data_IF_501722912947
#
_entry.id   IF_501722912947
#
_cell.length_a   1.000
_cell.length_b   1.000
_cell.length_c   1.000
_cell.angle_alpha   90.00
_cell.angle_beta   90.00
_cell.angle_gamma   90.00
#
_symmetry.space_group_name_H-M   'P 1'
#
loop_
_entity.id
_entity.type
_entity.pdbx_description
1 polymer ?
#
# COMPACT_ATOMS: atom_id res chain seq x y z
N UNK A 1 10.29 -13.18 15.34
CA UNK A 1 8.65 -13.13 14.69
C UNK A 1 8.22 -12.54 13.50
N UNK A 2 8.83 -11.57 13.12
CA UNK A 2 9.16 -11.09 11.44
C UNK A 2 9.83 -11.88 10.51
N UNK A 3 10.88 -12.15 10.98
CA UNK A 3 11.57 -13.49 10.31
C UNK A 3 10.83 -14.49 9.82
N UNK A 4 9.51 -15.07 10.29
CA UNK A 4 9.16 -16.33 9.82
C UNK A 4 8.15 -15.32 8.87
N UNK A 5 7.79 -14.58 9.00
CA UNK A 5 6.72 -14.04 7.85
C UNK A 5 7.42 -13.95 6.93
N UNK A 6 8.88 -13.11 6.86
CA UNK A 6 10.03 -13.03 5.22
C UNK A 6 9.51 -14.39 5.11
N UNK A 7 10.18 -15.48 5.46
CA UNK A 7 10.16 -16.68 4.96
C UNK A 7 8.60 -17.43 4.10
N UNK A 8 7.65 -16.91 4.40
CA UNK A 8 6.11 -17.17 3.96
C UNK A 8 5.86 -16.28 2.75
N UNK A 9 6.63 -14.93 2.37
CA UNK A 9 6.51 -14.62 1.46
C UNK A 9 7.49 -14.48 0.55
N UNK A 10 8.62 -15.32 0.19
CA UNK A 10 9.95 -15.08 -0.15
C UNK A 10 9.67 -16.41 -1.58
N UNK A 11 8.44 -16.80 -1.57
CA UNK A 11 8.34 -17.47 -3.21
C UNK A 11 6.90 -17.68 -3.23
N UNK A 12 6.78 -18.50 -4.00
CA UNK A 12 4.93 -18.46 -4.62
C UNK A 12 4.48 -19.34 -3.28
N UNK A 13 3.73 -18.51 -2.48
CA UNK A 13 3.12 -19.41 -1.01
C UNK A 13 2.59 -20.20 -1.42
N UNK A 14 3.32 -21.89 -1.17
CA UNK A 14 3.15 -22.88 -0.89
C UNK A 14 1.59 -23.19 0.05
N UNK A 15 0.62 -24.27 -0.26
CA UNK A 15 -0.57 -24.44 0.57
C UNK A 15 0.03 -24.39 2.14
N UNK A 16 1.13 -24.74 2.37
CA UNK A 16 2.06 -25.32 3.41
C UNK A 16 2.64 -23.68 4.82
N UNK A 17 2.64 -22.71 3.78
CA UNK A 17 2.70 -21.55 3.80
C UNK A 17 1.40 -20.73 5.08
N UNK A 18 0.47 -21.00 4.67
CA UNK A 18 -0.79 -20.91 5.28
C UNK A 18 -1.13 -21.10 6.34
N UNK A 19 -0.74 -22.40 6.90
CA UNK A 19 -0.96 -22.92 8.03
C UNK A 19 -0.34 -21.71 8.81
N UNK A 20 0.54 -21.62 9.05
CA UNK A 20 0.72 -20.24 10.08
C UNK A 20 0.54 -19.09 9.53
N UNK A 21 -0.13 -18.63 8.80
CA UNK A 21 -0.72 -17.36 8.71
C UNK A 21 -1.93 -17.71 9.33
N UNK A 22 -2.72 -19.05 9.34
CA UNK A 22 -4.07 -19.21 9.80
C UNK A 22 -4.20 -19.41 11.32
N UNK A 23 -3.17 -20.29 11.92
CA UNK A 23 -2.72 -20.52 13.14
C UNK A 23 -2.44 -18.74 14.13
N UNK A 24 -1.64 -18.09 13.14
CA UNK A 24 -1.73 -16.51 13.85
C UNK A 24 -2.67 -15.73 13.79
N UNK A 25 -3.48 -16.26 13.35
CA UNK A 25 -4.92 -15.47 12.95
C UNK A 25 -5.91 -15.75 14.01
N UNK A 26 -5.91 -17.24 14.57
CA UNK A 26 -6.40 -17.75 14.81
C UNK A 26 -6.58 -17.76 16.33
N UNK A 27 -5.03 -17.38 16.72
CA UNK A 27 -4.59 -17.63 18.31
C UNK A 27 -4.52 -15.66 18.82
N UNK A 28 -4.92 -14.96 17.83
CA UNK A 28 -5.63 -13.59 17.98
C UNK A 28 -6.90 -13.45 17.87
N UNK A 29 -7.73 -14.22 17.72
CA UNK A 29 -9.18 -14.06 17.76
C UNK A 29 -9.75 -13.51 16.17
N UNK A 30 -8.79 -13.80 15.33
CA UNK A 30 -9.23 -13.19 13.99
C UNK A 30 -9.93 -14.59 13.07
N UNK A 31 -10.79 -14.18 12.03
CA UNK A 31 -11.42 -15.03 11.31
C UNK A 31 -10.36 -15.20 9.84
N UNK A 32 -9.80 -16.26 9.69
CA UNK A 32 -9.27 -16.69 8.70
C UNK A 32 -10.06 -17.26 7.64
N UNK A 33 -9.98 -16.89 6.47
CA UNK A 33 -10.51 -17.84 5.08
C UNK A 33 -9.12 -18.21 4.22
N UNK A 34 -9.62 -18.83 3.61
CA UNK A 34 -8.74 -19.29 2.22
C UNK A 34 -10.16 -19.29 1.01
N UNK A 35 -9.41 -18.28 -0.18
CA UNK A 35 -10.24 -18.17 -1.25
C UNK A 35 -10.18 -19.49 -2.26
N UNK A 36 -11.43 -19.79 -3.01
CA UNK A 36 -11.46 -20.80 -3.44
C UNK A 36 -10.71 -20.97 -4.89
N UNK A 37 -10.77 -19.75 -5.37
CA UNK A 37 -10.58 -19.29 -7.15
C UNK A 37 -9.32 -18.89 -6.97
N UNK A 38 -8.50 -18.10 -6.33
CA UNK A 38 -7.34 -17.15 -6.48
C UNK A 38 -6.44 -17.81 -5.84
N UNK A 39 -6.05 -18.97 -4.87
CA UNK A 39 -5.12 -19.62 -4.56
C UNK A 39 -4.32 -18.74 -3.49
N UNK A 40 -5.55 -18.06 -2.67
CA UNK A 40 -5.37 -16.40 -1.46
C UNK A 40 -5.71 -17.28 -0.23
N UNK A 41 -5.49 -16.12 0.48
CA UNK A 41 -6.33 -16.10 2.08
C UNK A 41 -6.95 -15.12 2.43
N UNK A 42 -7.30 -14.74 3.21
CA UNK A 42 -8.58 -13.45 3.91
C UNK A 42 -7.78 -13.49 5.46
N UNK A 43 -7.39 -12.34 6.02
CA UNK A 43 -7.92 -12.21 7.71
C UNK A 43 -8.48 -11.24 7.88
N UNK A 44 -9.48 -11.49 8.83
CA UNK A 44 -10.26 -10.14 9.39
C UNK A 44 -10.62 -10.19 10.82
N UNK A 45 -10.19 -8.82 10.98
CA UNK A 45 -10.04 -8.48 12.61
C UNK A 45 -11.46 -7.84 12.74
N UNK A 46 -12.58 -8.58 13.80
CA UNK A 46 -13.88 -7.40 14.00
C UNK A 46 -13.24 -6.82 15.41
N UNK A 47 -14.39 -5.62 15.44
CA UNK A 47 -14.26 -4.67 16.32
C UNK A 47 -14.36 -3.41 15.85
N UNK A 48 -14.31 -2.31 16.60
CA UNK A 48 -14.05 -0.87 16.22
C UNK A 48 -13.22 -0.71 15.46
N UNK A 49 -11.93 -1.84 15.39
CA UNK A 49 -10.68 -0.93 14.62
C UNK A 49 -10.43 -2.20 13.68
N UNK A 50 -10.93 -2.69 13.16
CA UNK A 50 -11.62 -3.73 12.36
C UNK A 50 -10.77 -3.49 10.63
N UNK A 51 -10.23 -4.37 10.55
CA UNK A 51 -8.94 -4.04 9.44
C UNK A 51 -9.12 -5.74 8.79
N UNK A 52 -8.65 -5.54 7.53
CA UNK A 52 -8.73 -7.00 6.38
C UNK A 52 -7.84 -6.76 5.69
N UNK A 53 -7.13 -8.42 5.86
CA UNK A 53 -5.52 -8.27 5.24
C UNK A 53 -6.19 -9.58 4.22
N UNK A 54 -5.71 -9.33 2.83
CA UNK A 54 -5.80 -10.39 1.96
C UNK A 54 -4.40 -10.83 1.42
N UNK A 55 -4.46 -11.69 0.64
CA UNK A 55 -3.29 -12.27 0.30
C UNK A 55 -3.71 -13.02 -1.28
N UNK A 56 -3.17 -12.32 -2.37
CA UNK A 56 -3.97 -13.08 -4.10
C UNK A 56 -3.49 -12.37 -5.15
N UNK A 57 -4.00 -12.65 -5.90
CA UNK A 57 -2.93 -12.09 -7.54
C UNK A 57 -3.16 -10.76 -7.70
N UNK A 58 -2.31 -10.16 -7.87
CA UNK A 58 -2.71 -8.74 -7.90
C UNK A 58 -3.66 -7.79 -8.51
N UNK A 59 -4.04 -7.01 -7.98
CA UNK A 59 -5.08 -5.68 -8.69
C UNK A 59 -4.35 -4.88 -9.22
N UNK A 60 -3.04 -4.96 -9.75
CA UNK A 60 -2.74 -3.60 -10.17
C UNK A 60 -1.27 -3.71 -10.91
N UNK A 61 -1.63 -3.40 -12.46
CA UNK A 61 -0.73 -4.02 -13.35
C UNK A 61 0.63 -3.46 -12.93
N UNK A 62 1.17 -2.77 -12.55
CA UNK A 62 2.20 -2.44 -11.92
C UNK A 62 2.98 -3.26 -10.78
N UNK A 63 1.69 -4.23 -10.13
CA UNK A 63 2.70 -5.07 -8.84
C UNK A 63 2.36 -6.25 -10.01
N UNK A 64 3.42 -6.84 -9.96
CA UNK A 64 3.61 -8.50 -10.38
C UNK A 64 3.79 -9.40 -9.78
N UNK A 65 3.12 -10.73 -9.97
CA UNK A 65 3.00 -11.53 -8.88
C UNK A 65 1.83 -11.56 -7.54
N UNK A 66 1.87 -11.87 -6.94
CA UNK A 66 1.12 -12.08 -5.63
C UNK A 66 1.52 -10.42 -4.73
N UNK A 67 -0.30 -10.02 -4.14
CA UNK A 67 -0.12 -8.70 -3.39
C UNK A 67 -0.62 -9.35 -1.98
N UNK A 68 -0.21 -8.47 -1.39
CA UNK A 68 -1.09 -8.57 0.36
C UNK A 68 -1.31 -7.08 0.15
N UNK A 69 -2.91 -7.36 0.81
CA UNK A 69 -3.42 -5.89 0.82
C UNK A 69 -4.28 -6.04 2.28
N UNK A 70 -3.61 -4.42 3.05
CA UNK A 70 -4.67 -4.41 4.20
C UNK A 70 -5.28 -3.01 3.80
N UNK A 71 -6.59 -3.54 4.51
CA UNK A 71 -7.58 -2.29 4.42
C UNK A 71 -7.68 -1.98 6.00
N UNK A 72 -7.78 -0.70 6.53
CA UNK A 72 -8.36 -0.58 7.57
C UNK A 72 -9.60 0.79 7.48
N UNK A 73 -10.61 0.90 8.27
CA UNK A 73 -11.12 2.24 8.26
C UNK A 73 -10.31 3.16 9.49
N UNK A 74 -10.05 4.73 8.84
CA UNK A 74 -9.52 5.69 9.81
C UNK A 74 -10.87 6.26 10.26
N UNK A 75 -11.37 6.48 11.64
CA UNK A 75 -12.52 7.07 11.74
C UNK A 75 -12.63 8.52 12.31
N UNK A 76 -11.46 9.18 12.54
CA UNK A 76 -11.66 10.18 12.20
C UNK A 76 -10.35 11.21 11.44
N UNK A 77 -10.54 12.19 10.99
CA UNK A 77 -9.67 12.83 9.83
C UNK A 77 -9.77 13.97 9.09
N UNK A 78 -8.91 14.77 8.36
CA UNK A 78 -9.61 15.46 7.70
C UNK A 78 -9.91 15.14 6.28
N UNK A 79 -10.51 15.51 5.06
CA UNK A 79 -10.25 14.83 3.45
C UNK A 79 -9.20 14.68 3.24
N UNK A 80 -8.05 13.87 3.74
CA UNK A 80 -6.75 13.91 3.08
C UNK A 80 -6.59 12.56 1.98
N UNK A 81 -6.01 12.93 0.82
CA UNK A 81 -5.52 11.93 0.22
C UNK A 81 -4.34 12.08 -0.17
N UNK A 82 -3.52 10.90 0.39
CA UNK A 82 -2.14 10.87 0.52
C UNK A 82 -1.78 9.42 0.14
N UNK A 83 -0.75 9.44 -1.06
CA UNK A 83 -0.36 8.15 -1.37
C UNK A 83 1.39 8.36 -0.89
N UNK A 84 1.83 7.62 0.25
CA UNK A 84 3.32 7.21 0.41
C UNK A 84 3.54 5.65 -0.99
N UNK A 85 4.64 5.36 -1.46
CA UNK A 85 5.14 3.86 -2.05
C UNK A 85 6.76 3.94 -2.06
N UNK A 86 7.33 2.83 -2.22
CA UNK A 86 8.77 3.23 -2.68
C UNK A 86 9.02 3.82 -3.71
N UNK A 87 10.36 3.90 -2.96
CA UNK A 87 10.99 4.90 -3.85
C UNK A 87 11.01 4.90 -6.20
N UNK A 88 11.28 3.54 -5.46
CA UNK A 88 12.13 2.90 -7.35
C UNK A 88 10.21 2.70 -7.93
N UNK A 89 9.02 2.41 -7.22
CA UNK A 89 8.57 2.50 -7.79
C UNK A 89 7.47 3.81 -8.11
N UNK A 90 7.41 4.91 -7.09
CA UNK A 90 7.50 5.95 -7.23
C UNK A 90 8.16 6.63 -8.98
N UNK A 91 9.51 6.43 -9.00
CA UNK A 91 9.82 6.61 -10.29
C UNK A 91 9.93 5.91 -11.36
N UNK A 92 9.14 4.93 -11.55
CA UNK A 92 8.81 4.09 -12.51
C UNK A 92 7.05 4.37 -12.78
N UNK A 93 6.52 4.50 -11.97
CA UNK A 93 5.14 5.13 -12.07
C UNK A 93 5.26 6.49 -12.99
N UNK A 94 5.63 7.20 -11.98
CA UNK A 94 6.38 8.88 -12.70
C UNK A 94 6.98 8.75 -14.37
N UNK A 95 7.72 7.70 -14.68
CA UNK A 95 7.95 7.74 -16.06
C UNK A 95 6.96 7.36 -16.62
N UNK A 96 6.11 6.13 -16.66
CA UNK A 96 5.16 5.58 -17.41
C UNK A 96 3.92 6.88 -17.42
N UNK A 97 3.82 6.98 -16.37
CA UNK A 97 2.68 8.25 -16.73
C UNK A 97 3.12 9.69 -17.56
N UNK A 98 4.49 9.79 -17.45
CA UNK A 98 5.65 10.73 -18.31
C UNK A 98 5.37 10.10 -19.92
N UNK A 99 5.76 9.04 -20.01
CA UNK A 99 5.59 8.46 -21.49
C UNK A 99 4.32 8.41 -22.20
N UNK A 100 2.96 8.04 -21.52
CA UNK A 100 1.47 8.44 -21.73
C UNK A 100 1.58 9.68 -22.13
N UNK A 101 2.01 10.79 -21.49
CA UNK A 101 1.54 11.87 -21.46
C UNK A 101 2.28 12.29 -22.91
N UNK A 102 3.24 12.22 -23.11
CA UNK A 102 4.47 12.67 -23.98
C UNK A 102 4.06 11.83 -25.56
N UNK A 103 3.61 10.13 -25.80
CA UNK A 103 3.46 9.90 -26.60
C UNK A 103 1.96 9.49 -27.39
N UNK A 104 0.63 10.01 -26.61
CA UNK A 104 -0.35 10.35 -26.98
C UNK A 104 -0.87 11.49 -26.97
N UNK A 105 -1.35 11.98 -28.07
CA UNK A 105 -2.45 13.19 -28.39
C UNK A 105 -3.59 12.97 -27.29
N UNK A 106 -3.09 12.45 -25.72
CA UNK A 106 -4.74 12.28 -25.22
C UNK A 106 -4.48 13.14 -23.80
N UNK A 107 -4.99 14.27 -24.13
CA UNK A 107 -4.93 15.39 -23.26
C UNK A 107 -6.05 15.14 -21.88
N UNK A 108 -6.51 13.93 -21.85
CA UNK A 108 -7.68 13.56 -21.05
C UNK A 108 -6.84 12.55 -19.75
N UNK A 109 -6.15 12.24 -18.89
CA UNK A 109 -6.18 11.18 -18.01
C UNK A 109 -7.18 10.24 -17.93
N UNK A 110 -7.24 8.87 -18.02
CA UNK A 110 -7.92 7.88 -18.90
C UNK A 110 -8.90 7.52 -17.03
N UNK A 111 -10.40 7.38 -17.16
CA UNK A 111 -11.19 6.80 -15.87
C UNK A 111 -10.53 5.38 -16.02
N UNK A 112 -9.84 5.03 -16.94
CA UNK A 112 -9.32 3.14 -15.81
C UNK A 112 -7.95 3.51 -15.51
N UNK A 113 -7.44 4.27 -15.95
CA UNK A 113 -6.10 5.05 -15.23
C UNK A 113 -6.35 4.66 -13.50
N UNK A 114 -5.54 3.91 -12.47
CA UNK A 114 -5.54 4.10 -11.26
C UNK A 114 -5.69 4.97 -10.45
N UNK A 115 -6.43 5.31 -9.65
CA UNK A 115 -6.34 6.47 -8.69
C UNK A 115 -5.21 7.05 -8.41
N UNK A 116 -4.48 6.21 -7.42
CA UNK A 116 -3.14 6.84 -7.13
C UNK A 116 -2.57 7.13 -8.21
N UNK A 117 -1.99 6.64 -9.54
CA UNK A 117 -1.45 6.73 -10.56
C UNK A 117 -1.67 8.73 -10.78
N UNK A 118 -2.74 8.65 -10.73
CA UNK A 118 -3.65 10.46 -11.26
C UNK A 118 -2.97 10.96 -10.38
N UNK A 119 -2.95 10.88 -8.70
CA UNK A 119 -2.29 11.93 -7.72
C UNK A 119 -0.65 12.18 -7.83
N UNK A 120 -0.27 11.12 -8.58
CA UNK A 120 1.20 11.56 -8.88
C UNK A 120 1.35 12.61 -9.76
N UNK A 121 -0.20 13.57 -10.39
CA UNK A 121 0.03 14.17 -11.21
C UNK A 121 -0.56 15.55 -10.96
N UNK A 122 -1.50 14.61 -10.13
CA UNK A 122 -2.23 16.19 -9.27
C UNK A 122 -1.84 16.85 -8.25
N UNK A 123 -1.16 16.15 -7.27
CA UNK A 123 -0.74 16.36 -5.84
C UNK A 123 0.65 16.86 -5.59
N UNK A 124 1.08 18.18 -4.96
CA UNK A 124 2.78 17.98 -5.08
C UNK A 124 3.17 16.76 -3.84
N UNK A 125 4.60 16.66 -4.70
CA UNK A 125 5.28 15.86 -3.73
C UNK A 125 5.14 16.29 -2.65
N UNK A 126 5.17 15.16 -1.68
CA UNK A 126 5.68 15.73 -0.32
C UNK A 126 7.05 15.01 -0.05
N UNK A 127 7.69 16.31 0.48
CA UNK A 127 9.19 16.29 0.94
C UNK A 127 9.09 15.62 2.94
N UNK A 128 9.15 14.85 3.36
CA UNK A 128 10.08 14.60 4.86
C UNK A 128 10.67 15.59 5.06
N UNK A 129 10.84 16.36 5.53
CA UNK A 129 11.94 17.65 5.87
C UNK A 129 12.45 17.13 6.83
N UNK A 130 12.17 15.93 7.55
CA UNK A 130 13.30 15.78 9.10
C UNK A 130 13.63 14.28 8.93
N UNK A 131 13.35 13.51 7.44
CA UNK A 131 14.01 12.22 7.71
C UNK A 131 14.51 11.98 5.74
N UNK A 132 15.89 12.08 5.74
CA UNK A 132 16.58 11.73 4.80
C UNK A 132 16.67 10.32 4.35
N UNK A 133 16.33 9.16 5.24
CA UNK A 133 16.57 8.05 5.17
C UNK A 133 14.95 7.38 5.02
N UNK A 134 13.94 7.76 4.94
CA UNK A 134 12.61 8.43 5.12
C UNK A 134 12.50 8.64 3.54
N UNK A 135 13.19 9.04 2.92
CA UNK A 135 13.08 10.08 1.35
C UNK A 135 14.33 8.78 0.34
N UNK A 136 14.92 8.40 0.73
CA UNK A 136 15.68 7.50 0.34
C UNK A 136 14.86 6.27 -0.36
N UNK A 137 14.36 5.55 0.82
CA UNK A 137 13.06 4.67 0.67
C UNK A 137 11.65 4.79 0.08
N UNK A 138 10.94 6.01 0.44
CA UNK A 138 10.22 5.99 0.00
C UNK A 138 9.75 7.58 -0.62
N UNK A 139 8.58 8.06 -1.30
CA UNK A 139 8.38 8.66 -1.85
C UNK A 139 6.47 9.26 -1.43
N UNK A 140 6.04 10.59 -1.24
CA UNK A 140 4.89 10.94 -1.39
C UNK A 140 4.27 12.02 -2.10
N UNK A 141 3.38 11.92 -2.20
CA UNK A 141 2.64 12.73 -2.37
C UNK A 141 1.00 12.76 -1.73
N UNK A 142 0.41 14.15 -1.77
CA UNK A 142 -1.05 14.65 -1.18
C UNK A 142 -1.59 15.88 -1.47
N UNK A 143 -2.84 15.82 -1.28
CA UNK A 143 -4.10 16.95 -1.85
C UNK A 143 -3.82 18.08 -0.26
N UNK A 144 -3.14 18.04 0.66
CA UNK A 144 -2.99 18.96 1.93
C UNK A 144 -1.47 18.23 2.04
N UNK A 145 -0.67 19.40 1.56
CA UNK A 145 1.15 19.25 1.78
C UNK A 145 1.57 19.66 3.31
N UNK A 146 0.43 20.71 3.90
CA UNK A 146 0.58 21.06 5.34
C UNK A 146 0.28 20.29 6.27
N UNK A 147 -0.62 19.35 5.77
CA UNK A 147 -1.12 18.17 7.09
C UNK A 147 -0.20 17.28 7.00
N UNK A 148 0.75 16.49 5.83
CA UNK A 148 1.29 15.75 5.53
C UNK A 148 2.52 15.13 6.71
N UNK A 149 3.13 16.47 7.01
CA UNK A 149 4.62 16.04 8.10
C UNK A 149 3.89 15.72 8.82
N UNK A 150 2.48 15.63 9.67
CA UNK A 150 1.96 15.24 11.04
C UNK A 150 1.80 13.55 10.51
N UNK A 151 1.31 13.26 9.67
CA UNK A 151 1.12 12.15 9.36
C UNK A 151 3.13 11.29 8.96
N UNK A 152 3.82 12.06 8.29
CA UNK A 152 4.86 11.62 8.06
C UNK A 152 6.19 11.39 9.00
N UNK A 153 6.17 12.51 10.52
CA UNK A 153 6.46 12.71 11.24
C UNK A 153 6.63 12.04 12.63
N UNK A 154 5.42 10.70 12.42
CA UNK A 154 5.11 10.12 13.90
C UNK A 154 5.44 8.87 13.55
N UNK A 155 4.31 7.81 14.56
CA UNK A 155 4.31 6.82 14.33
C UNK A 155 4.52 5.99 13.18
N UNK A 156 4.13 6.44 11.90
CA UNK A 156 4.36 5.97 10.58
C UNK A 156 5.46 6.06 9.56
N UNK A 157 6.52 7.07 10.15
CA UNK A 157 7.59 7.25 9.59
C UNK A 157 8.23 5.86 10.34
N UNK A 158 8.24 5.80 12.02
CA UNK A 158 8.92 4.61 12.57
C UNK A 158 9.01 3.21 11.83
N UNK A 159 7.21 2.91 11.65
CA UNK A 159 7.38 1.82 11.05
C UNK A 159 7.25 1.44 9.38
N UNK A 160 7.64 2.47 8.70
CA UNK A 160 7.86 2.70 7.46
C UNK A 160 9.35 2.31 7.22
N UNK A 161 10.22 2.83 8.24
CA UNK A 161 11.70 3.08 7.92
C UNK A 161 12.32 1.77 9.20
N UNK A 162 10.95 1.04 9.92
CA UNK A 162 11.55 -0.36 10.29
C UNK A 162 11.38 -1.01 9.60
N UNK A 163 10.33 -1.14 8.71
CA UNK A 163 9.73 -2.10 7.74
C UNK A 163 11.38 -1.90 6.60
N UNK A 164 11.13 -0.93 6.15
CA UNK A 164 12.55 -1.17 5.49
C UNK A 164 14.11 -1.50 5.71
N UNK A 165 13.98 -1.23 7.14
CA UNK A 165 15.47 -2.05 7.46
C UNK A 165 15.58 -3.68 7.60
N UNK A 166 14.12 -4.22 7.81
CA UNK A 166 13.87 -5.64 8.15
C UNK A 166 13.21 -6.35 7.41
N UNK A 167 12.54 -6.42 6.96
CA UNK A 167 11.58 -6.94 5.43
C UNK A 167 11.26 -6.80 4.65
N UNK A 168 10.86 -5.44 4.04
CA UNK A 168 10.95 -5.01 3.06
C UNK A 168 12.45 -4.64 2.21
N UNK A 169 12.63 -5.59 0.93
CA UNK A 169 13.35 -5.27 0.15
C UNK A 169 13.34 -4.25 -0.30
N UNK A 170 14.30 -3.57 -1.21
CA UNK A 170 14.37 -2.44 -1.92
C UNK A 170 13.76 -2.46 -2.66
N UNK A 171 13.60 -3.52 -3.61
CA UNK A 171 12.35 -3.98 -4.82
C UNK A 171 10.97 -4.10 -4.55
N UNK A 172 10.86 -4.61 -3.37
CA UNK A 172 9.82 -4.55 -2.74
C UNK A 172 8.78 -3.53 -3.39
N UNK A 173 7.12 -3.73 -3.85
CA UNK A 173 6.88 -2.59 -4.21
C UNK A 173 5.80 -2.38 -2.92
N UNK A 174 6.30 -1.45 -2.15
CA UNK A 174 4.97 -0.82 -1.31
C UNK A 174 3.99 0.42 -1.36
N UNK A 175 2.92 0.48 -1.47
CA UNK A 175 1.81 1.23 -1.94
C UNK A 175 0.89 1.28 -0.52
N UNK A 176 0.81 2.49 0.30
CA UNK A 176 -0.04 3.06 1.38
C UNK A 176 -0.51 4.09 0.58
N UNK A 177 -2.13 4.10 0.17
CA UNK A 177 -3.02 4.71 0.13
C UNK A 177 -3.88 5.00 1.24
N UNK A 178 -3.72 6.73 1.89
CA UNK A 178 -4.97 7.34 2.96
C UNK A 178 -6.19 8.16 2.16
N UNK A 179 -7.40 7.34 2.46
CA UNK A 179 -8.14 8.36 1.44
C UNK A 179 -9.51 8.27 2.04
N UNK A 180 -10.32 8.89 2.22
CA UNK A 180 -11.82 9.20 2.51
C UNK A 180 -12.65 8.92 1.22
N UNK A 181 -13.39 7.26 1.56
CA UNK A 181 -14.51 7.22 0.88
C UNK A 181 -15.94 7.91 1.19
N UNK A 182 -15.86 8.73 0.21
CA UNK A 182 -17.55 9.21 -0.17
C UNK A 182 -18.24 8.31 -0.21
N UNK A 183 -19.19 7.96 0.24
CA UNK A 183 -20.03 7.24 -0.78
C UNK A 183 -21.02 8.28 -0.68
N UNK A 184 -21.02 8.25 -2.29
CA UNK A 184 -21.86 9.24 -2.93
C UNK A 184 -23.49 8.23 -3.16
N UNK A 185 -24.31 8.06 -2.54
CA UNK A 185 -25.15 7.45 -2.12
C UNK A 185 -25.83 7.92 -3.71
N UNK A 186 -26.64 7.62 -5.30
CA UNK A 186 -26.61 8.32 -6.30
C UNK A 186 -28.44 7.44 -6.17
#
# INVERSE_FOLDING_TARGET
>A
MLESIKRLFAGTPSQAGWEACEQWALARGHVFKRTRDSGGFVVEAQGEDGWRLEWGPSQRDYITGGELRLRAELRDGPELQLLVVSRLLMEALERQVFEEFTEGTQTRIDTATPEEMRWLVMFPKVTAAESKELREHYGAVGNLPEALPAWLNGALTVKLLEAARTWLAREDRLVLIVQRLSLIHI
#
